data_IF_554014144424
#
_entry.id   IF_554014144424
#
_cell.length_a   1.000
_cell.length_b   1.000
_cell.length_c   1.000
_cell.angle_alpha   90.00
_cell.angle_beta   90.00
_cell.angle_gamma   90.00
#
_symmetry.space_group_name_H-M   'P 1'
#
loop_
_entity.id
_entity.type
_entity.pdbx_description
1 polymer ?
#
# COMPACT_ATOMS: atom_id res chain seq x y z
N UNK A 1 38.40 10.99 -30.44
CA UNK A 1 37.85 10.88 -29.60
C UNK A 1 36.83 9.73 -29.17
N UNK A 2 36.61 8.68 -29.21
CA UNK A 2 35.08 7.95 -29.11
C UNK A 2 35.28 7.78 -27.79
N UNK A 3 34.16 7.99 -26.78
CA UNK A 3 33.79 7.55 -25.04
C UNK A 3 32.94 6.54 -25.41
N UNK A 4 33.74 5.34 -25.21
CA UNK A 4 32.81 4.07 -24.69
C UNK A 4 31.76 4.59 -23.73
N UNK A 5 30.49 4.74 -23.82
CA UNK A 5 29.55 4.51 -22.27
C UNK A 5 29.85 2.85 -21.83
N UNK A 6 30.37 2.60 -21.12
CA UNK A 6 30.12 1.39 -19.93
C UNK A 6 29.10 1.53 -20.07
N UNK A 7 28.02 0.83 -20.27
CA UNK A 7 26.59 0.81 -19.81
C UNK A 7 27.03 -0.86 -19.16
N UNK A 8 26.90 -0.58 -17.91
CA UNK A 8 27.18 -1.68 -16.42
C UNK A 8 25.75 -2.28 -16.70
N UNK A 9 25.33 -3.39 -16.45
CA UNK A 9 24.67 -4.01 -16.60
C UNK A 9 23.41 -3.43 -15.47
N UNK A 10 22.43 -2.93 -15.21
CA UNK A 10 21.45 -3.27 -14.18
C UNK A 10 21.26 -4.99 -13.69
N UNK A 11 22.44 -5.44 -12.61
CA UNK A 11 22.18 -6.60 -11.97
C UNK A 11 20.54 -6.73 -11.65
N UNK A 12 19.77 -7.40 -12.39
CA UNK A 12 18.63 -7.62 -11.57
C UNK A 12 19.07 -9.15 -10.41
N UNK A 13 18.86 -8.57 -9.48
CA UNK A 13 19.19 -9.20 -8.62
C UNK A 13 18.88 -10.53 -8.36
N UNK A 14 18.80 -11.68 -9.28
CA UNK A 14 18.33 -13.06 -9.08
C UNK A 14 17.84 -13.14 -8.22
N UNK A 15 16.52 -13.79 -8.13
CA UNK A 15 15.96 -14.31 -7.36
C UNK A 15 16.50 -16.08 -7.04
N UNK A 16 16.42 -15.48 -5.35
CA UNK A 16 17.81 -16.66 -4.97
C UNK A 16 17.62 -17.95 -5.31
N UNK A 17 18.52 -18.53 -5.37
CA UNK A 17 19.13 -19.86 -6.20
C UNK A 17 18.53 -21.35 -5.90
N UNK A 18 18.46 -21.36 -4.54
CA UNK A 18 18.10 -22.22 -3.61
C UNK A 18 17.34 -21.77 -2.54
N UNK A 19 16.70 -22.56 -1.83
CA UNK A 19 15.93 -22.40 -0.46
C UNK A 19 16.70 -22.03 0.87
N UNK A 20 17.65 -22.63 0.90
CA UNK A 20 18.26 -22.29 2.33
C UNK A 20 19.19 -21.42 2.22
N UNK A 21 19.88 -20.71 0.99
CA UNK A 21 19.81 -19.08 0.86
C UNK A 21 19.02 -18.44 0.76
N UNK A 22 17.69 -18.74 -0.06
CA UNK A 22 16.43 -17.62 0.54
C UNK A 22 16.09 -17.69 2.22
N UNK A 23 16.05 -18.64 3.03
CA UNK A 23 15.75 -18.67 4.14
C UNK A 23 16.90 -17.79 5.39
N UNK A 24 18.45 -18.01 5.03
CA UNK A 24 19.19 -17.40 5.29
C UNK A 24 18.94 -15.67 5.37
N UNK A 25 18.67 -15.32 3.97
CA UNK A 25 18.17 -13.99 3.37
C UNK A 25 17.03 -13.58 4.57
N UNK A 26 16.13 -14.44 4.39
CA UNK A 26 14.72 -13.78 5.04
C UNK A 26 15.34 -13.66 6.31
N UNK A 27 16.08 -14.51 7.29
CA UNK A 27 16.48 -14.28 8.30
C UNK A 27 16.89 -12.90 9.13
N UNK A 28 18.26 -12.59 7.92
CA UNK A 28 18.67 -11.61 7.61
C UNK A 28 17.88 -10.06 7.67
N UNK A 29 16.83 -9.98 6.47
CA UNK A 29 15.95 -8.95 6.33
C UNK A 29 14.99 -8.74 8.24
N UNK A 30 14.89 -9.87 8.50
CA UNK A 30 13.56 -10.08 9.57
C UNK A 30 14.19 -9.55 10.77
N UNK A 31 15.43 -9.68 10.87
CA UNK A 31 16.00 -9.08 12.13
C UNK A 31 16.96 -7.22 12.05
N UNK A 32 16.69 -7.07 10.86
CA UNK A 32 16.97 -5.57 10.45
C UNK A 32 16.02 -4.73 11.03
N UNK A 33 16.61 -3.92 12.16
CA UNK A 33 15.63 -2.80 12.62
C UNK A 33 15.77 -1.65 11.92
N UNK A 34 16.08 -0.90 10.68
CA UNK A 34 16.12 0.27 9.98
C UNK A 34 15.93 0.29 8.67
N UNK A 35 15.15 -1.52 8.02
CA UNK A 35 14.83 -1.27 6.60
C UNK A 35 13.13 -0.81 6.11
N UNK A 36 12.67 -1.12 7.43
CA UNK A 36 11.10 -0.28 6.99
C UNK A 36 11.14 1.21 8.02
N UNK A 37 9.36 1.51 7.84
CA UNK A 37 9.17 2.69 8.26
C UNK A 37 9.27 2.86 9.96
N UNK A 38 8.65 1.84 10.44
CA UNK A 38 9.30 1.64 11.85
C UNK A 38 10.04 0.94 12.12
N UNK A 39 10.01 1.35 13.22
CA UNK A 39 11.55 0.97 14.02
C UNK A 39 12.67 2.40 14.53
N UNK A 40 13.60 1.82 15.00
CA UNK A 40 14.53 3.16 15.51
C UNK A 40 14.48 3.85 14.23
N UNK A 41 14.25 3.82 12.87
CA UNK A 41 13.80 4.87 11.68
C UNK A 41 12.87 6.13 13.14
N UNK A 42 11.40 5.47 12.77
CA UNK A 42 10.32 6.17 13.43
C UNK A 42 10.86 6.79 14.60
N UNK A 43 11.34 5.99 15.65
CA UNK A 43 11.63 6.67 17.29
C UNK A 43 12.75 8.19 16.87
N UNK A 44 13.25 7.73 15.71
CA UNK A 44 14.39 9.08 15.73
C UNK A 44 13.46 10.45 14.49
N UNK A 45 12.46 9.87 13.88
CA UNK A 45 11.37 10.79 13.11
C UNK A 45 10.60 11.55 14.03
N UNK A 46 9.82 10.91 14.78
CA UNK A 46 8.72 10.83 15.44
C UNK A 46 9.13 11.67 17.33
N UNK A 47 10.14 11.86 17.48
CA UNK A 47 10.63 12.89 18.77
C UNK A 47 10.58 14.23 18.26
N UNK A 48 9.90 15.20 18.02
CA UNK A 48 10.07 16.59 17.96
C UNK A 48 8.66 17.10 17.77
N UNK A 49 8.70 18.28 18.15
CA UNK A 49 7.00 18.92 17.96
C UNK A 49 6.70 19.03 16.41
N UNK A 50 7.82 18.96 15.09
CA UNK A 50 7.83 18.96 13.94
C UNK A 50 7.71 17.64 13.43
N UNK A 51 7.31 16.75 13.96
CA UNK A 51 6.98 15.33 14.11
C UNK A 51 5.86 15.17 12.29
N UNK A 52 6.12 14.83 11.16
CA UNK A 52 5.37 14.87 10.81
C UNK A 52 3.98 13.84 11.00
N UNK A 53 2.58 14.05 11.53
CA UNK A 53 1.74 12.95 11.79
C UNK A 53 1.74 11.95 11.04
N UNK A 54 1.61 11.97 9.52
CA UNK A 54 1.46 10.70 8.71
C UNK A 54 2.59 10.36 8.97
N UNK A 55 3.60 10.50 9.10
CA UNK A 55 5.20 9.51 9.09
C UNK A 55 5.31 9.03 10.51
N UNK A 56 4.18 9.33 11.05
CA UNK A 56 4.88 9.18 13.10
C UNK A 56 3.33 8.23 12.93
N UNK A 57 2.34 7.96 12.35
CA UNK A 57 1.17 7.15 12.53
C UNK A 57 1.52 5.79 12.49
N UNK A 58 0.68 4.82 13.23
CA UNK A 58 0.65 3.61 13.43
C UNK A 58 0.35 3.29 14.51
N UNK A 59 -0.11 1.49 15.02
CA UNK A 59 -0.73 1.42 16.35
C UNK A 59 0.42 1.41 17.36
N UNK A 60 -0.21 1.76 18.19
CA UNK A 60 0.69 2.24 19.94
C UNK A 60 1.14 1.08 20.12
N UNK A 61 0.57 -0.17 20.27
CA UNK A 61 1.09 -1.39 20.63
C UNK A 61 1.79 -2.34 20.07
N UNK A 62 2.62 -1.42 18.85
CA UNK A 62 2.95 -1.87 18.16
C UNK A 62 4.74 -1.09 18.12
N UNK A 63 4.65 0.25 18.69
CA UNK A 63 5.50 1.02 19.14
C UNK A 63 6.82 0.93 19.27
N UNK A 64 6.92 -0.98 20.77
CA UNK A 64 7.96 -0.77 21.42
C UNK A 64 8.90 -1.94 20.21
N UNK A 65 8.42 -2.37 19.15
CA UNK A 65 8.67 -3.32 18.22
C UNK A 65 9.30 -3.28 17.31
N UNK A 66 11.03 -3.30 16.87
CA UNK A 66 11.84 -2.27 16.24
C UNK A 66 12.40 -3.24 14.40
N UNK A 67 12.12 -4.37 14.45
CA UNK A 67 12.22 -5.24 13.40
C UNK A 67 11.35 -6.02 12.85
N UNK A 68 10.66 -6.66 11.69
CA UNK A 68 9.78 -7.24 11.27
C UNK A 68 9.81 -8.39 12.46
N UNK A 69 11.04 -9.02 12.95
CA UNK A 69 10.86 -10.39 13.80
C UNK A 69 9.99 -9.80 15.14
N UNK A 70 10.40 -8.68 15.52
CA UNK A 70 9.96 -8.14 16.99
C UNK A 70 8.70 -7.48 16.77
N UNK A 71 8.00 -7.48 16.04
CA UNK A 71 6.06 -7.15 15.44
C UNK A 71 5.83 -8.41 14.96
N UNK A 72 6.17 -8.87 14.47
CA UNK A 72 5.69 -10.10 13.92
C UNK A 72 5.30 -11.02 15.01
N UNK A 73 6.38 -11.76 16.13
CA UNK A 73 6.43 -12.51 17.33
C UNK A 73 5.91 -11.61 18.54
N UNK A 74 5.88 -10.03 18.45
CA UNK A 74 5.92 -9.53 19.41
C UNK A 74 6.81 -9.36 20.70
N UNK A 75 7.95 -10.07 20.27
CA UNK A 75 8.77 -10.48 21.17
C UNK A 75 9.72 -8.54 21.25
N UNK A 76 10.01 -7.81 22.47
CA UNK A 76 10.92 -7.16 22.20
C UNK A 76 12.21 -7.23 22.07
N UNK A 77 12.84 -8.62 22.10
CA UNK A 77 14.03 -9.05 21.75
C UNK A 77 13.84 -10.23 20.57
N UNK A 78 13.97 -9.80 19.08
CA UNK A 78 14.12 -11.13 18.55
C UNK A 78 15.25 -11.99 18.48
N UNK A 79 15.41 -13.12 18.51
CA UNK A 79 16.46 -14.29 18.22
C UNK A 79 16.03 -14.84 17.16
N UNK A 80 16.74 -15.79 16.23
CA UNK A 80 16.34 -16.18 14.87
C UNK A 80 16.19 -17.35 15.57
N UNK A 81 15.92 -17.87 16.60
CA UNK A 81 15.31 -19.07 17.09
C UNK A 81 13.89 -19.13 17.18
N UNK A 82 13.22 -18.42 16.89
CA UNK A 82 11.98 -18.01 16.56
C UNK A 82 11.67 -18.48 14.88
N UNK A 83 12.66 -18.42 14.01
CA UNK A 83 12.88 -18.93 13.12
C UNK A 83 13.38 -20.73 12.45
N UNK A 84 13.42 -21.28 13.49
CA UNK A 84 14.85 -22.32 13.88
C UNK A 84 13.92 -23.65 12.60
N UNK A 85 12.57 -23.55 12.71
CA UNK A 85 12.16 -24.81 11.97
C UNK A 85 12.17 -24.38 10.31
N UNK A 86 12.43 -23.12 9.95
CA UNK A 86 12.27 -22.84 8.49
C UNK A 86 13.16 -23.93 7.49
N UNK A 87 12.13 -24.68 6.56
CA UNK A 87 12.77 -25.91 5.82
C UNK A 87 12.13 -25.23 4.91
N UNK A 88 11.02 -24.78 4.06
CA UNK A 88 10.52 -24.36 2.87
C UNK A 88 10.71 -22.61 2.80
N UNK A 89 10.90 -22.17 1.19
CA UNK A 89 10.36 -20.68 1.09
C UNK A 89 9.43 -20.65 -0.02
N UNK A 90 8.49 -19.94 0.96
CA UNK A 90 7.43 -19.71 0.11
C UNK A 90 7.63 -18.95 -1.36
N UNK A 91 6.97 -19.05 -2.64
CA UNK A 91 7.10 -18.31 -3.66
C UNK A 91 6.33 -17.69 -3.71
N UNK A 92 5.71 -16.44 -3.59
CA UNK A 92 4.51 -15.81 -3.60
C UNK A 92 4.50 -14.81 -4.98
N UNK A 93 3.79 -14.91 -6.18
CA UNK A 93 3.49 -14.40 -6.82
C UNK A 93 2.38 -13.46 -7.52
N UNK A 94 2.25 -12.34 -7.51
CA UNK A 94 1.13 -11.73 -8.25
C UNK A 94 0.82 -11.41 -9.74
N UNK A 95 -0.29 -11.72 -10.08
CA UNK A 95 -0.79 -11.76 -11.86
C UNK A 95 -1.21 -10.31 -12.06
N UNK A 96 -0.23 -9.42 -12.31
CA UNK A 96 -0.58 -8.09 -12.09
C UNK A 96 -1.55 -7.51 -13.13
N UNK A 97 -2.83 -6.86 -13.56
CA UNK A 97 -3.00 -6.13 -14.57
C UNK A 97 -3.23 -4.93 -14.35
N UNK A 98 -2.77 -4.48 -15.99
CA UNK A 98 -3.01 -2.83 -15.81
C UNK A 98 -3.62 -2.33 -15.76
N UNK A 99 -4.19 -1.20 -15.62
CA UNK A 99 -5.74 -0.70 -15.70
C UNK A 99 -5.47 1.09 -15.31
N UNK A 100 -6.55 1.63 -15.84
CA UNK A 100 -6.84 3.15 -14.87
C UNK A 100 -7.28 2.95 -14.40
N UNK A 101 -6.95 4.36 -13.57
CA UNK A 101 -7.90 4.62 -12.27
C UNK A 101 -7.73 5.93 -11.83
N UNK A 102 -8.85 6.71 -11.13
CA UNK A 102 -8.60 7.93 -10.25
C UNK A 102 -8.13 7.84 -8.97
N UNK A 103 -7.60 9.16 -8.82
CA UNK A 103 -6.92 8.93 -7.23
C UNK A 103 -6.64 10.41 -6.97
N UNK A 104 -6.20 11.14 -5.95
CA UNK A 104 -5.84 12.44 -5.64
C UNK A 104 -6.50 13.25 -6.50
N UNK A 105 -7.36 12.89 -7.24
CA UNK A 105 -7.62 14.22 -8.18
C UNK A 105 -7.07 14.26 -9.48
N UNK A 106 -6.82 12.87 -9.36
CA UNK A 106 -5.89 12.40 -10.90
C UNK A 106 -6.15 11.19 -11.52
N UNK A 107 -6.11 11.06 -12.84
CA UNK A 107 -6.21 10.23 -13.48
C UNK A 107 -5.07 9.23 -13.85
N UNK A 108 -4.57 7.89 -12.96
CA UNK A 108 -3.55 7.21 -13.20
C UNK A 108 -4.01 6.41 -14.07
N UNK A 109 -2.70 5.86 -14.62
CA UNK A 109 -2.68 4.53 -15.59
C UNK A 109 -1.91 3.95 -15.15
N UNK A 110 -1.99 2.72 -14.61
CA UNK A 110 -0.52 1.66 -13.90
C UNK A 110 -0.54 0.21 -15.06
N UNK A 111 0.65 0.34 -15.23
CA UNK A 111 1.64 -0.82 -16.11
C UNK A 111 1.12 -0.39 -17.37
N UNK A 112 1.60 -1.12 -18.40
CA UNK A 112 1.87 -0.97 -19.79
C UNK A 112 0.89 -1.32 -20.85
N UNK A 113 0.04 -1.84 -20.55
CA UNK A 113 -1.27 -2.90 -21.22
C UNK A 113 -1.03 -4.53 -21.05
N UNK A 114 0.28 -4.92 -20.27
CA UNK A 114 0.69 -6.52 -20.13
C UNK A 114 0.06 -6.95 -19.04
N UNK A 115 0.30 -8.10 -18.60
CA UNK A 115 0.40 -8.64 -17.51
C UNK A 115 1.59 -8.56 -16.79
N UNK A 116 1.82 -8.00 -15.86
CA UNK A 116 3.25 -7.81 -14.82
C UNK A 116 3.07 -9.27 -13.92
N UNK A 117 4.32 -9.99 -14.06
CA UNK A 117 4.34 -10.68 -13.01
C UNK A 117 5.19 -10.24 -11.87
N UNK A 118 4.97 -10.00 -10.52
CA UNK A 118 5.96 -9.53 -9.48
C UNK A 118 5.70 -10.73 -8.93
N UNK A 119 6.88 -11.24 -8.49
CA UNK A 119 7.62 -12.33 -7.64
C UNK A 119 8.14 -11.87 -6.22
N UNK A 120 7.48 -12.18 -5.23
CA UNK A 120 7.85 -11.44 -3.82
C UNK A 120 9.49 -12.19 -3.88
N UNK A 121 10.52 -11.45 -3.59
CA UNK A 121 11.84 -11.67 -3.17
C UNK A 121 12.19 -10.66 -1.73
N UNK A 122 12.88 -11.18 -0.77
CA UNK A 122 13.51 -10.20 0.38
C UNK A 122 14.36 -9.18 0.36
N UNK A 123 14.81 -9.41 -1.10
CA UNK A 123 16.17 -8.09 -1.89
C UNK A 123 15.09 -7.18 -3.40
N UNK A 124 13.97 -7.91 -3.08
CA UNK A 124 12.81 -6.95 -4.19
C UNK A 124 12.58 -5.06 -3.96
N UNK A 125 12.95 -4.93 -5.16
CA UNK A 125 12.11 -3.54 -4.54
C UNK A 125 11.02 -3.40 -4.34
N UNK A 126 10.40 -2.22 -3.75
CA UNK A 126 9.14 -2.22 -2.96
C UNK A 126 8.13 -2.56 -4.21
N UNK A 127 6.86 -3.41 -4.22
CA UNK A 127 6.08 -2.81 -5.28
C UNK A 127 4.97 -2.02 -4.69
N UNK A 128 4.48 -1.57 -6.14
CA UNK A 128 3.18 -0.17 -5.90
C UNK A 128 2.16 -1.19 -5.40
N UNK A 129 1.06 -1.06 -4.31
CA UNK A 129 0.32 -1.48 -3.76
C UNK A 129 -1.19 -2.25 -4.94
N UNK A 130 -1.30 -0.96 -5.81
CA UNK A 130 -1.98 -1.59 -7.09
C UNK A 130 -2.10 -3.20 -7.36
N UNK A 131 -0.33 -3.19 -7.77
CA UNK A 131 -0.13 -4.22 -8.64
C UNK A 131 -0.09 -5.75 -7.19
N UNK A 132 -0.30 -5.54 -6.22
CA UNK A 132 -0.81 -6.27 -5.13
C UNK A 132 -1.75 -6.78 -4.79
N UNK A 133 -2.81 -5.98 -5.17
CA UNK A 133 -4.51 -5.63 -5.29
C UNK A 133 -4.91 -6.96 -5.09
N UNK A 134 -5.02 -7.97 -6.06
CA UNK A 134 -5.42 -9.31 -5.79
C UNK A 134 -4.55 -10.70 -5.27
N UNK A 135 -5.16 -11.64 -4.49
CA UNK A 135 -4.46 -12.71 -3.82
C UNK A 135 -3.77 -13.10 -4.97
N UNK A 136 -2.67 -13.14 -4.48
CA UNK A 136 -1.40 -14.35 -4.89
C UNK A 136 -1.70 -15.85 -4.83
N UNK A 137 -0.92 -16.13 -6.26
CA UNK A 137 -0.44 -17.06 -6.14
C UNK A 137 0.67 -18.01 -5.11
N UNK A 138 0.88 -18.53 -4.17
CA UNK A 138 1.90 -19.15 -3.45
C UNK A 138 2.60 -20.87 -3.74
N UNK A 139 3.53 -20.86 -4.14
CA UNK A 139 3.91 -22.24 -4.32
C UNK A 139 5.40 -22.54 -3.76
N UNK A 140 5.66 -23.31 -3.49
CA UNK A 140 7.13 -23.72 -3.29
C UNK A 140 7.77 -24.73 -3.77
N UNK A 141 9.59 -25.26 -3.80
CA UNK A 141 10.29 -26.75 -4.23
C UNK A 141 9.75 -27.46 -3.26
N UNK A 142 8.95 -29.13 -3.85
CA UNK A 142 8.28 -30.09 -2.81
C UNK A 142 6.84 -29.60 -2.38
N UNK A 143 6.66 -29.23 -2.53
CA UNK A 143 4.79 -29.25 -2.55
C UNK A 143 4.02 -30.40 -2.91
N UNK A 144 3.82 -31.00 -2.04
CA UNK A 144 3.41 -32.38 -2.27
C UNK A 144 1.79 -32.05 -1.81
N UNK A 145 1.05 -32.91 -2.69
CA UNK A 145 -0.69 -32.66 -2.43
C UNK A 145 -1.38 -33.86 -1.42
N UNK A 146 -0.66 -34.22 -0.78
CA UNK A 146 -0.76 -35.29 0.50
C UNK A 146 -0.86 -34.47 1.41
N UNK A 147 0.43 -33.53 1.72
CA UNK A 147 0.27 -32.79 2.86
C UNK A 147 -0.73 -31.45 2.65
N UNK A 148 -1.25 -31.07 4.55
CA UNK A 148 -1.98 -30.13 4.41
C UNK A 148 -1.24 -28.71 5.31
N UNK A 149 -1.43 -27.45 4.98
CA UNK A 149 -1.44 -26.42 5.28
C UNK A 149 -2.30 -25.08 5.58
N UNK A 150 -1.68 -24.18 6.80
CA UNK A 150 -1.97 -23.15 6.76
C UNK A 150 -1.24 -22.01 6.64
N UNK A 151 -1.94 -20.91 5.99
CA UNK A 151 -0.81 -20.20 5.00
C UNK A 151 -1.85 -18.81 5.56
N UNK A 152 -1.03 -17.95 6.41
CA UNK A 152 -1.41 -16.96 6.87
C UNK A 152 -0.28 -15.55 6.10
N UNK A 153 -0.96 -14.41 5.97
CA UNK A 153 -0.18 -13.06 5.26
C UNK A 153 -0.71 -12.23 6.16
N UNK A 154 0.45 -11.65 6.90
CA UNK A 154 0.45 -10.66 7.93
C UNK A 154 1.16 -9.33 7.42
N UNK A 155 0.11 -7.87 7.34
CA UNK A 155 1.05 -6.90 7.67
C UNK A 155 1.37 -6.56 8.54
N UNK A 156 3.13 -6.75 8.73
CA UNK A 156 3.64 -6.30 10.09
C UNK A 156 3.80 -5.11 10.77
N UNK A 157 3.57 -3.62 9.62
CA UNK A 157 3.68 -2.90 10.12
C UNK A 157 2.44 -2.38 10.85
N UNK A 158 1.26 -2.64 10.50
CA UNK A 158 0.08 -2.69 10.97
C UNK A 158 -0.64 -3.43 12.27
N UNK A 159 0.66 -4.88 12.41
CA UNK A 159 -0.41 -6.10 12.81
C UNK A 159 -1.34 -6.47 12.06
N UNK A 160 -1.93 -6.42 11.36
CA UNK A 160 -3.50 -6.91 10.90
C UNK A 160 -3.11 -8.03 9.83
N UNK A 161 -4.03 -9.11 10.20
CA UNK A 161 -3.90 -9.76 9.39
C UNK A 161 -5.14 -9.77 7.63
N UNK A 162 -4.18 -10.03 6.53
CA UNK A 162 -4.34 -10.27 5.28
C UNK A 162 -4.78 -11.09 4.33
N UNK A 163 -4.74 -12.20 5.03
CA UNK A 163 -5.39 -13.56 3.84
C UNK A 163 -5.20 -14.59 5.70
N UNK A 164 -6.00 -16.04 5.38
CA UNK A 164 -5.91 -16.88 6.66
C UNK A 164 -6.90 -18.06 5.36
N UNK A 165 -5.56 -18.87 5.08
CA UNK A 165 -6.20 -19.98 4.68
C UNK A 165 -6.03 -21.58 5.62
N UNK A 166 -6.81 -22.85 5.37
CA UNK A 166 -6.10 -23.98 5.70
C UNK A 166 -6.77 -24.97 5.20
N UNK A 167 -5.81 -26.07 5.17
CA UNK A 167 -6.25 -27.23 4.07
C UNK A 167 -5.71 -26.83 2.68
N UNK A 168 -4.94 -25.98 2.71
CA UNK A 168 -4.08 -26.01 1.39
C UNK A 168 -2.68 -26.90 1.53
N UNK A 169 -2.69 -27.47 0.32
CA UNK A 169 -3.31 -26.69 -1.44
C UNK A 169 -4.58 -27.95 -1.55
N UNK A 170 -4.61 -28.98 -1.06
CA UNK A 170 -5.63 -30.13 -0.93
C UNK A 170 -7.14 -29.65 -1.07
N UNK A 171 -7.65 -29.31 0.15
CA UNK A 171 -9.07 -29.04 0.75
C UNK A 171 -8.86 -27.23 1.11
N UNK A 172 -8.70 -26.02 0.35
CA UNK A 172 -8.32 -25.01 1.08
C UNK A 172 -10.13 -24.12 1.29
N UNK A 173 -9.14 -24.10 2.66
CA UNK A 173 -10.82 -23.44 3.22
C UNK A 173 -10.15 -21.94 3.50
N UNK A 174 -10.97 -21.02 3.02
CA UNK A 174 -10.65 -19.36 3.16
C UNK A 174 -11.54 -19.27 4.67
N UNK A 175 -10.50 -18.70 5.58
CA UNK A 175 -11.00 -18.14 7.05
C UNK A 175 -11.04 -16.78 7.09
N UNK A 176 -9.56 -15.90 5.86
CA UNK A 176 -10.22 -14.79 5.90
C UNK A 176 -9.19 -14.39 4.45
N UNK A 177 -10.70 -13.56 3.83
CA UNK A 177 -10.10 -13.44 2.54
C UNK A 177 -8.64 -12.41 2.42
N UNK A 178 -8.05 -12.43 0.97
CA UNK A 178 -7.22 -11.66 1.25
C UNK A 178 -7.61 -9.64 0.79
N UNK A 179 -7.01 -9.13 1.36
CA UNK A 179 -6.69 -7.79 1.75
C UNK A 179 -5.39 -7.27 1.43
N UNK A 180 -5.58 -6.59 0.42
CA UNK A 180 -3.54 -6.34 0.02
C UNK A 180 -4.00 -5.10 1.17
N UNK A 181 -2.16 -4.79 1.07
CA UNK A 181 -1.24 -3.71 2.48
C UNK A 181 -2.01 -2.28 1.69
N UNK A 182 -2.41 -1.56 1.75
CA UNK A 182 -2.67 -0.01 1.56
C UNK A 182 -2.01 1.16 2.18
N UNK A 183 -0.24 0.71 2.27
CA UNK A 183 0.71 1.47 2.37
C UNK A 183 0.63 2.60 1.89
N UNK A 184 0.25 3.97 2.37
CA UNK A 184 -0.22 5.12 2.12
C UNK A 184 1.52 6.33 2.30
N UNK A 185 2.58 5.83 2.85
CA UNK A 185 3.92 6.17 3.57
C UNK A 185 4.81 6.39 2.17
N UNK A 186 5.78 7.24 1.78
CA UNK A 186 7.23 6.78 0.83
C UNK A 186 8.07 5.41 1.45
N UNK A 187 8.09 5.22 2.82
CA UNK A 187 8.77 3.96 3.12
C UNK A 187 8.22 2.79 2.97
N UNK A 188 8.79 1.75 2.42
CA UNK A 188 7.85 0.54 2.38
C UNK A 188 8.13 0.17 4.00
N UNK A 189 6.76 -1.09 3.43
CA UNK A 189 5.95 -1.97 4.25
C UNK A 189 6.05 -3.22 4.00
N UNK A 190 6.22 -4.19 4.89
CA UNK A 190 6.94 -5.71 4.69
C UNK A 190 5.30 -6.28 4.93
N UNK A 191 4.68 -7.03 4.22
CA UNK A 191 3.77 -7.94 4.41
C UNK A 191 4.75 -9.22 4.92
N UNK A 192 4.26 -10.34 5.51
CA UNK A 192 4.82 -11.72 6.10
C UNK A 192 4.04 -12.99 5.61
N UNK A 193 4.50 -13.55 4.36
CA UNK A 193 3.54 -14.71 4.49
C UNK A 193 4.54 -16.28 5.08
N UNK A 194 3.35 -16.74 5.88
CA UNK A 194 3.67 -17.63 7.03
C UNK A 194 3.06 -19.23 7.04
N UNK A 195 3.87 -20.04 6.83
CA UNK A 195 2.99 -21.50 6.44
C UNK A 195 3.59 -22.40 7.39
N UNK A 196 2.60 -23.08 7.81
CA UNK A 196 2.62 -23.83 8.71
C UNK A 196 1.92 -24.97 8.76
N UNK A 197 2.79 -26.07 8.99
CA UNK A 197 2.37 -27.45 8.61
C UNK A 197 0.81 -27.85 9.72
N UNK A 198 -0.47 -28.54 8.77
CA UNK A 198 -1.65 -28.98 9.58
C UNK A 198 -1.45 -29.97 10.35
N UNK A 199 -1.19 -30.53 11.39
CA UNK A 199 -1.31 -31.57 12.19
C UNK A 199 -2.84 -32.06 12.87
N UNK A 200 -3.21 -31.09 13.20
CA UNK A 200 -5.14 -31.59 13.32
C UNK A 200 -5.99 -30.91 11.87
N UNK A 201 -6.86 -31.94 12.25
CA UNK A 201 -8.12 -31.33 11.08
C UNK A 201 -8.74 -30.73 11.93
N UNK A 202 -8.98 -30.00 12.63
CA UNK A 202 -10.39 -28.72 13.06
C UNK A 202 -9.61 -28.10 12.35
N UNK A 203 -10.34 -26.72 12.02
CA UNK A 203 -10.12 -25.26 11.84
C UNK A 203 -9.42 -24.95 12.73
N UNK A 204 -8.11 -23.70 12.40
CA UNK A 204 -7.99 -23.20 13.72
C UNK A 204 -8.39 -22.15 13.90
N UNK A 205 -8.34 -21.47 14.98
CA UNK A 205 -9.37 -20.42 16.08
C UNK A 205 -8.51 -18.87 15.59
N UNK A 206 -9.54 -18.49 14.72
CA UNK A 206 -8.63 -16.81 14.26
C UNK A 206 -8.85 -16.02 15.88
N UNK A 207 -7.62 -15.43 15.78
CA UNK A 207 -7.98 -14.09 16.58
C UNK A 207 -8.93 -12.72 16.19
N UNK A 208 -8.38 -11.46 16.14
CA UNK A 208 -8.57 -10.17 16.08
C UNK A 208 -8.16 -10.24 14.58
N UNK A 209 -8.42 -9.92 13.25
CA UNK A 209 -7.98 -10.00 12.06
C UNK A 209 -7.17 -8.47 12.31
N UNK A 210 -7.90 -7.10 12.83
CA UNK A 210 -7.11 -5.92 12.28
C UNK A 210 -5.97 -5.79 13.85
N UNK A 211 -5.55 -6.77 14.98
CA UNK A 211 -4.34 -6.22 15.89
C UNK A 211 -4.17 -8.37 15.87
N UNK A 212 -3.67 -8.76 14.76
CA UNK A 212 -3.39 -9.78 14.72
C UNK A 212 -2.05 -10.40 15.17
N UNK A 213 -2.08 -11.43 16.13
CA UNK A 213 -1.07 -11.99 16.92
C UNK A 213 -0.52 -13.53 16.90
N UNK A 214 0.47 -13.24 15.86
CA UNK A 214 1.02 -14.91 15.29
C UNK A 214 1.26 -15.69 15.99
N UNK A 215 2.04 -14.63 17.75
CA UNK A 215 2.45 -15.86 18.73
C UNK A 215 1.58 -16.21 19.08
N UNK A 216 0.24 -15.68 19.55
CA UNK A 216 -0.93 -16.20 19.96
C UNK A 216 -1.79 -16.87 18.93
N UNK A 217 -1.98 -16.85 18.35
CA UNK A 217 -2.39 -17.59 17.15
C UNK A 217 -1.56 -18.96 16.99
N UNK A 218 -0.24 -19.22 17.10
CA UNK A 218 0.66 -20.48 17.33
C UNK A 218 0.01 -20.97 18.47
N UNK A 219 -0.04 -20.54 19.78
CA UNK A 219 -0.42 -20.87 21.05
C UNK A 219 -1.83 -21.71 21.27
N UNK A 220 -2.63 -20.59 20.40
CA UNK A 220 -4.00 -20.96 20.36
C UNK A 220 -4.31 -22.26 19.52
N UNK A 221 -3.72 -22.27 18.52
CA UNK A 221 -3.50 -23.47 17.48
C UNK A 221 -2.53 -24.57 17.78
N UNK A 222 -1.86 -24.83 18.67
CA UNK A 222 -0.20 -26.08 18.86
C UNK A 222 0.53 -25.85 17.94
N UNK A 223 0.57 -24.50 16.94
CA UNK A 223 1.64 -24.64 15.96
C UNK A 223 2.99 -24.02 16.11
N UNK A 224 3.19 -23.66 17.39
CA UNK A 224 4.37 -23.52 17.78
C UNK A 224 5.58 -23.91 17.27
N UNK A 225 5.52 -25.42 17.18
CA UNK A 225 6.83 -26.06 16.32
C UNK A 225 6.61 -26.38 15.03
N UNK A 226 5.39 -25.69 14.44
CA UNK A 226 4.97 -26.35 12.56
C UNK A 226 4.89 -25.05 12.21
N UNK A 227 5.75 -23.83 12.33
CA UNK A 227 6.02 -22.80 11.58
C UNK A 227 7.49 -23.18 10.38
N UNK A 228 7.12 -23.72 9.37
CA UNK A 228 7.83 -24.29 8.64
C UNK A 228 8.22 -23.38 7.12
N UNK A 229 7.73 -22.53 6.84
CA UNK A 229 7.94 -21.62 5.98
C UNK A 229 7.65 -20.01 5.75
N UNK A 230 8.71 -18.76 5.92
CA UNK A 230 8.57 -18.14 5.70
C UNK A 230 9.00 -16.94 4.10
N UNK A 231 8.24 -16.22 3.88
CA UNK A 231 8.53 -15.80 3.02
C UNK A 231 8.15 -13.77 3.25
N UNK A 232 8.52 -13.01 2.41
CA UNK A 232 8.26 -11.39 2.46
C UNK A 232 7.68 -10.74 1.14
N UNK A 233 6.82 -9.62 1.43
CA UNK A 233 6.40 -8.90 0.43
C UNK A 233 6.73 -7.97 0.60
N UNK A 234 7.52 -7.10 -0.02
CA UNK A 234 8.01 -5.20 0.33
C UNK A 234 7.23 -4.44 -0.49
N UNK A 235 6.20 -3.91 0.55
CA UNK A 235 5.32 -3.49 -0.48
C UNK A 235 5.32 -1.62 -0.44
N UNK A 236 5.63 -0.93 -1.38
CA UNK A 236 5.87 0.95 -1.68
C UNK A 236 4.53 1.38 -1.28
N UNK A 237 4.46 2.43 -2.09
CA UNK A 237 3.16 3.47 -1.40
C UNK A 237 2.71 3.52 -3.73
N UNK A 238 1.60 3.98 -3.31
CA UNK A 238 0.95 4.37 -4.98
C UNK A 238 -0.03 5.73 -4.38
N UNK A 239 -0.80 6.08 -5.26
CA UNK A 239 -1.57 6.93 -5.56
C UNK A 239 -2.97 6.19 -5.47
N UNK A 240 -3.07 4.72 -5.34
CA UNK A 240 -4.22 3.91 -5.11
C UNK A 240 -4.42 3.46 -3.51
N UNK A 241 -3.31 3.19 -3.20
CA UNK A 241 -2.92 2.52 -1.57
C UNK A 241 -3.76 4.58 -1.03
N UNK A 242 -3.20 5.79 -1.65
CA UNK A 242 -2.99 6.84 -0.51
C UNK A 242 -4.34 7.14 -0.85
N UNK A 243 -5.25 6.84 -1.75
CA UNK A 243 -6.87 7.23 -2.03
C UNK A 243 -8.07 6.06 -1.51
N UNK A 244 -7.25 5.19 -1.65
CA UNK A 244 -7.96 3.87 -0.70
C UNK A 244 -8.48 4.64 1.08
N UNK A 245 -7.21 4.67 1.58
CA UNK A 245 -7.08 5.39 3.07
C UNK A 245 -7.80 6.88 3.15
N UNK A 246 -7.59 7.54 2.27
CA UNK A 246 -8.40 8.72 1.83
C UNK A 246 -9.81 8.76 2.29
N UNK A 247 -10.52 7.50 1.20
CA UNK A 247 -11.79 7.10 1.03
C UNK A 247 -12.45 6.49 2.40
N UNK A 248 -11.44 5.70 3.33
CA UNK A 248 -11.41 5.45 4.28
C UNK A 248 -11.82 6.37 5.31
N UNK A 249 -11.25 7.65 4.98
CA UNK A 249 -11.05 8.68 6.48
C UNK A 249 -10.34 8.39 7.23
N UNK A 250 -8.96 7.69 6.69
CA UNK A 250 -7.85 7.47 8.01
C UNK A 250 -6.75 8.20 7.87
N UNK A 251 -6.45 8.60 6.87
CA UNK A 251 -5.15 9.47 6.39
C UNK A 251 -5.26 9.86 5.02
N UNK A 252 -4.81 11.22 4.85
CA UNK A 252 -5.21 11.97 3.55
C UNK A 252 -3.44 12.14 3.27
N UNK A 253 -2.96 11.29 2.30
CA UNK A 253 -1.50 11.48 1.98
C UNK A 253 -1.34 12.31 0.72
N UNK A 254 -2.27 12.79 0.00
CA UNK A 254 -2.16 13.10 -1.23
C UNK A 254 -1.26 13.89 -1.95
N UNK A 255 -1.06 14.57 -0.62
CA UNK A 255 -0.13 15.90 -1.49
C UNK A 255 1.49 15.09 -1.28
N UNK A 256 1.97 14.13 -0.94
CA UNK A 256 3.13 13.60 -0.82
C UNK A 256 3.13 13.24 -2.94
N UNK A 257 2.15 12.90 -2.72
CA UNK A 257 2.47 13.17 -4.60
C UNK A 257 3.02 14.19 -5.32
N UNK A 258 2.26 15.35 -4.69
CA UNK A 258 2.39 16.88 -5.83
C UNK A 258 3.83 17.31 -4.98
N UNK A 259 4.38 16.57 -3.61
CA UNK A 259 5.81 16.82 -3.06
C UNK A 259 6.81 16.27 -4.44
N UNK A 260 6.38 14.74 -4.54
CA UNK A 260 7.48 13.54 -5.44
C UNK A 260 7.38 14.40 -6.59
N UNK A 261 6.14 15.10 -7.54
CA UNK A 261 6.11 15.36 -8.80
C UNK A 261 6.96 16.58 -9.12
N UNK A 262 6.67 17.70 -7.88
CA UNK A 262 7.93 18.49 -7.70
C UNK A 262 9.17 18.94 -7.51
N UNK A 263 9.66 18.05 -6.93
CA UNK A 263 11.14 17.07 -7.01
C UNK A 263 11.94 16.58 -8.10
N UNK A 264 11.04 15.93 -8.70
CA UNK A 264 11.07 14.92 -9.73
C UNK A 264 11.28 16.00 -11.28
N UNK A 265 10.27 16.78 -11.09
CA UNK A 265 10.09 17.78 -12.54
C UNK A 265 9.81 19.14 -11.74
N UNK A 266 11.05 19.59 -11.16
CA UNK A 266 11.08 21.07 -10.70
C UNK A 266 10.28 21.84 -11.51
N UNK A 267 8.86 22.46 -11.08
CA UNK A 267 8.68 24.17 -12.21
C UNK A 267 10.09 25.07 -12.52
N UNK A 268 9.53 26.07 -12.95
CA UNK A 268 10.12 27.41 -13.34
C UNK A 268 10.64 27.85 -11.44
N UNK A 269 11.55 28.67 -11.76
CA UNK A 269 12.81 28.73 -10.43
C UNK A 269 12.06 29.32 -9.57
N UNK A 270 11.02 30.01 -9.50
CA UNK A 270 9.74 30.40 -8.47
C UNK A 270 9.48 29.34 -7.69
N UNK A 271 9.03 27.93 -8.00
CA UNK A 271 8.62 27.20 -7.72
C UNK A 271 9.53 26.28 -6.55
N UNK A 272 10.50 26.26 -7.20
CA UNK A 272 11.90 25.32 -6.49
C UNK A 272 12.51 25.93 -5.32
N UNK A 273 11.90 27.33 -4.77
CA UNK A 273 12.10 27.35 -3.33
C UNK A 273 10.62 27.56 -2.65
N UNK A 274 9.66 26.47 -2.64
CA UNK A 274 8.68 26.63 -2.04
C UNK A 274 9.40 25.69 -0.81
N UNK A 275 8.54 25.90 0.21
CA UNK A 275 9.15 24.55 1.80
C UNK A 275 8.00 23.44 1.33
N UNK A 276 8.51 22.66 0.44
CA UNK A 276 7.89 21.78 0.32
C UNK A 276 7.61 20.78 1.59
N UNK A 277 8.18 20.71 2.41
CA UNK A 277 8.31 20.26 3.75
C UNK A 277 7.28 20.36 4.66
N UNK A 278 6.48 21.44 4.19
CA UNK A 278 5.77 22.44 5.22
C UNK A 278 4.16 21.90 4.56
N UNK A 279 4.56 21.39 3.12
CA UNK A 279 2.74 20.94 2.91
C UNK A 279 2.47 19.54 3.04
N UNK A 280 1.29 19.73 4.02
CA UNK A 280 0.42 18.78 4.46
C UNK A 280 -0.75 18.69 4.50
N UNK A 281 -1.52 19.50 3.21
CA UNK A 281 -2.64 19.07 3.06
C UNK A 281 -2.69 18.67 1.56
N UNK A 282 -4.07 18.50 1.20
CA UNK A 282 -4.74 18.15 -0.37
C UNK A 282 -6.06 19.45 -0.47
N UNK A 283 -5.79 19.89 -1.76
CA UNK A 283 -7.33 20.44 -2.00
C UNK A 283 -7.74 20.07 -2.85
N UNK A 284 -8.88 19.88 -3.00
CA UNK A 284 -9.89 19.44 -4.31
C UNK A 284 -10.38 20.64 -4.82
N UNK A 285 -10.09 21.07 -5.99
CA UNK A 285 -10.93 22.36 -7.10
C UNK A 285 -11.31 22.12 -7.97
N UNK A 286 -12.87 21.89 -8.09
CA UNK A 286 -13.39 22.35 -9.12
C UNK A 286 -13.87 22.91 -9.76
N UNK A 287 -14.55 23.23 -11.17
CA UNK A 287 -15.48 24.03 -11.50
C UNK A 287 -16.50 23.62 -12.36
N UNK A 288 -17.68 23.93 -11.95
CA UNK A 288 -18.54 23.57 -12.81
C UNK A 288 -18.79 24.35 -14.29
N UNK A 289 -18.53 23.74 -15.19
CA UNK A 289 -19.21 24.66 -16.47
C UNK A 289 -20.03 24.35 -16.90
N UNK A 290 -20.76 25.40 -17.47
CA UNK A 290 -22.31 25.34 -17.41
C UNK A 290 -23.01 24.91 -19.17
N UNK A 291 -23.79 24.47 -19.29
CA UNK A 291 -24.14 24.24 -20.94
C UNK A 291 -23.96 25.55 -21.51
N UNK A 292 -23.41 25.44 -22.63
CA UNK A 292 -23.23 26.52 -23.22
C UNK A 292 -23.34 26.09 -25.30
N UNK A 293 -24.25 26.72 -25.85
CA UNK A 293 -24.45 27.19 -26.82
C UNK A 293 -24.38 28.33 -27.40
N UNK A 294 -22.96 28.82 -27.84
CA UNK A 294 -22.49 30.35 -28.06
C UNK A 294 -21.66 30.31 -29.37
N UNK A 295 -22.21 31.47 -29.88
CA UNK A 295 -21.35 31.68 -31.11
C UNK A 295 -19.88 32.80 -30.67
N UNK A 296 -18.93 32.56 -30.65
CA UNK A 296 -17.44 33.43 -30.54
C UNK A 296 -16.40 33.52 -31.56
N UNK A 297 -16.58 34.48 -31.73
CA UNK A 297 -15.14 34.58 -33.35
C UNK A 297 -15.59 33.94 -34.39
N UNK A 298 -16.69 34.09 -34.95
CA UNK A 298 -17.23 33.42 -35.98
C UNK A 298 -17.15 31.24 -35.53
N UNK A 299 -17.06 31.27 -34.08
CA UNK A 299 -16.78 29.46 -34.37
C UNK A 299 -17.98 29.13 -33.26
N UNK A 300 -18.82 28.40 -33.57
CA UNK A 300 -19.71 27.70 -32.80
C UNK A 300 -19.26 26.82 -31.69
N UNK A 301 -19.39 27.95 -30.57
CA UNK A 301 -19.02 26.43 -29.23
C UNK A 301 -20.07 26.09 -28.57
N UNK A 302 -20.20 25.06 -28.94
CA UNK A 302 -20.55 23.94 -27.83
C UNK A 302 -20.06 22.97 -27.14
N UNK A 303 -21.16 23.06 -25.61
CA UNK A 303 -20.32 22.91 -24.39
C UNK A 303 -21.49 22.09 -23.41
N UNK A 304 -21.23 20.87 -23.37
CA UNK A 304 -22.13 20.32 -22.36
C UNK A 304 -21.68 20.74 -20.91
N UNK A 305 -23.13 21.04 -20.24
CA UNK A 305 -22.41 21.15 -18.52
C UNK A 305 -21.51 19.80 -18.15
N UNK A 306 -20.19 20.65 -17.51
CA UNK A 306 -19.64 19.75 -16.76
C UNK A 306 -18.80 20.10 -15.48
N UNK A 307 -18.35 19.23 -14.60
CA UNK A 307 -17.33 19.82 -13.48
C UNK A 307 -15.97 19.69 -13.83
N UNK A 308 -15.26 20.31 -14.02
CA UNK A 308 -13.52 19.94 -14.07
C UNK A 308 -12.40 20.25 -13.04
N UNK A 309 -12.25 19.70 -12.66
CA UNK A 309 -11.26 19.37 -11.41
C UNK A 309 -10.14 19.43 -12.21
N UNK A 310 -9.15 20.71 -10.83
CA UNK A 310 -7.81 21.03 -11.18
C UNK A 310 -7.16 19.57 -10.82
N UNK A 311 -6.38 19.08 -12.03
CA UNK A 311 -5.29 18.28 -11.96
C UNK A 311 -3.99 18.38 -11.50
N UNK A 312 -3.53 19.08 -10.18
CA UNK A 312 -1.58 19.70 -9.87
C UNK A 312 -1.00 17.88 -10.44
N UNK A 313 -1.36 16.89 -10.61
CA UNK A 313 -0.50 16.07 -11.26
C UNK A 313 -0.45 15.68 -12.50
N UNK A 314 -1.32 16.43 -13.50
CA UNK A 314 -1.73 16.32 -14.83
C UNK A 314 -0.44 17.23 -15.10
N UNK A 315 -0.08 17.25 -16.75
CA UNK A 315 0.98 17.21 -17.39
C UNK A 315 0.30 19.09 -18.08
N UNK A 316 -1.47 19.38 -18.17
CA UNK A 316 -2.03 20.16 -18.64
C UNK A 316 -1.63 21.38 -18.12
N UNK A 317 -1.62 22.14 -19.36
CA UNK A 317 -1.63 23.84 -18.60
C UNK A 317 -3.49 23.63 -18.80
N UNK A 318 -3.85 24.22 -17.86
CA UNK A 318 -5.17 25.16 -17.87
C UNK A 318 -5.02 26.19 -18.51
N UNK A 319 -5.88 26.06 -19.76
CA UNK A 319 -6.63 27.25 -20.37
C UNK A 319 -6.61 28.19 -19.44
N UNK A 320 -6.77 28.99 -19.41
CA UNK A 320 -7.38 30.48 -18.75
C UNK A 320 -9.15 30.40 -19.04
N UNK A 321 -9.65 29.66 -17.90
CA UNK A 321 -11.16 28.99 -18.19
C UNK A 321 -11.92 30.62 -17.50
N UNK A 322 -12.28 31.62 -17.85
CA UNK A 322 -12.90 32.74 -17.42
C UNK A 322 -14.55 31.73 -16.84
N UNK A 323 -14.27 31.64 -15.13
CA UNK A 323 -15.19 31.09 -14.72
C UNK A 323 -16.06 31.91 -14.38
N UNK A 324 -17.35 31.72 -14.74
CA UNK A 324 -18.67 32.65 -14.63
C UNK A 324 -19.07 31.97 -12.97
N UNK A 325 -18.94 30.81 -12.61
CA UNK A 325 -19.15 30.32 -11.56
C UNK A 325 -17.71 30.49 -10.14
N UNK A 326 -17.88 30.63 -9.00
CA UNK A 326 -17.09 30.17 -8.09
C UNK A 326 -16.50 29.18 -8.42
N UNK A 327 -15.00 28.58 -7.95
CA UNK A 327 -14.25 27.16 -7.85
C UNK A 327 -15.36 26.87 -6.40
N UNK A 328 -15.36 25.82 -6.88
CA UNK A 328 -15.56 25.12 -5.24
C UNK A 328 -14.61 23.71 -4.79
N UNK A 329 -13.79 24.66 -3.36
CA UNK A 329 -12.54 23.88 -2.74
C UNK A 329 -13.20 23.10 -1.99
N UNK A 330 -12.59 22.27 -2.00
CA UNK A 330 -12.92 20.65 -0.74
C UNK A 330 -11.40 20.87 -0.18
N UNK A 331 -11.37 20.70 0.98
CA UNK A 331 -9.83 20.26 1.87
C UNK A 331 -10.32 19.03 2.72
N UNK A 332 -10.08 17.52 2.20
CA UNK A 332 -10.01 16.46 3.49
C UNK A 332 -9.03 16.70 4.40
N UNK A 333 -8.58 17.22 4.83
CA UNK A 333 -8.12 17.45 6.39
C UNK A 333 -8.34 16.09 7.28
N UNK A 334 -7.90 15.03 7.00
CA UNK A 334 -8.04 14.13 7.93
C UNK A 334 -6.84 13.87 8.72
N UNK A 335 -6.47 14.24 10.03
CA UNK A 335 -5.28 13.83 10.51
C UNK A 335 -5.35 12.55 11.42
N UNK A 336 -4.40 12.10 11.82
CA UNK A 336 -4.50 10.51 12.07
C UNK A 336 -5.04 10.18 13.47
N UNK A 337 -5.48 9.64 13.42
CA UNK A 337 -6.39 9.19 14.58
C UNK A 337 -7.68 9.93 15.20
N UNK A 338 -8.07 10.74 14.10
CA UNK A 338 -9.18 11.29 14.35
C UNK A 338 -10.30 10.34 13.72
N UNK A 339 -11.23 9.40 14.96
CA UNK A 339 -12.59 9.16 14.29
C UNK A 339 -13.39 10.32 13.96
N UNK A 340 -13.03 10.09 12.43
CA UNK A 340 -13.77 10.69 11.49
C UNK A 340 -14.46 10.08 10.11
N UNK A 341 -15.16 8.61 10.74
CA UNK A 341 -16.14 8.13 9.87
C UNK A 341 -17.20 8.92 9.27
N UNK A 342 -17.59 9.93 10.29
CA UNK A 342 -18.68 10.86 10.35
C UNK A 342 -18.10 12.36 9.16
N UNK A 343 -17.13 11.92 9.18
CA UNK A 343 -16.67 13.70 9.17
C UNK A 343 -16.49 13.80 7.48
N UNK A 344 -15.81 12.12 7.10
CA UNK A 344 -15.59 12.28 5.70
C UNK A 344 -16.75 12.05 4.72
N UNK A 345 -17.56 11.43 5.57
CA UNK A 345 -19.56 11.71 4.76
C UNK A 345 -20.24 12.77 4.48
N UNK A 346 -19.68 13.83 5.77
CA UNK A 346 -20.63 15.04 5.45
C UNK A 346 -19.91 15.82 4.59
N UNK A 347 -18.28 16.03 4.45
CA UNK A 347 -17.65 16.81 3.74
C UNK A 347 -17.43 16.29 2.06
N UNK A 348 -17.87 15.04 2.10
CA UNK A 348 -18.67 14.66 0.78
C UNK A 348 -19.82 14.74 0.10
N UNK A 349 -20.27 15.06 1.14
CA UNK A 349 -22.03 15.02 1.24
C UNK A 349 -22.33 16.22 0.08
N UNK A 350 -21.16 17.30 -0.02
CA UNK A 350 -21.66 18.60 -0.81
C UNK A 350 -22.00 18.28 -2.47
N UNK A 351 -22.10 16.86 -2.76
CA UNK A 351 -22.60 16.16 -4.06
C UNK A 351 -22.79 14.68 -4.17
N UNK A 352 -24.22 14.54 -3.60
CA UNK A 352 -24.90 13.39 -4.36
C UNK A 352 -26.41 14.17 -4.08
N UNK A 353 -26.43 14.47 -5.68
CA UNK A 353 -27.70 14.98 -6.11
C UNK A 353 -28.78 13.95 -5.80
N UNK A 354 -30.30 14.24 -5.46
CA UNK A 354 -31.13 13.46 -5.50
C UNK A 354 -31.80 12.72 -6.57
N UNK A 355 -32.10 11.27 -6.66
CA UNK A 355 -33.16 10.85 -7.07
C UNK A 355 -34.34 10.79 -7.07
N UNK A 356 -34.57 12.31 -7.17
CA UNK A 356 -36.06 12.48 -7.16
C UNK A 356 -36.35 12.32 -8.78
N UNK A 357 -37.46 11.09 -9.44
CA UNK A 357 -37.93 11.59 -10.32
C UNK A 357 -39.57 10.97 -9.76
N UNK A 358 -40.35 11.55 -9.66
CA UNK A 358 -41.32 10.92 -9.32
C UNK A 358 -42.55 11.01 -10.64
N UNK A 359 -43.40 9.39 -10.97
CA UNK A 359 -44.69 9.85 -11.82
C UNK A 359 -44.23 9.60 -13.38
N UNK A 360 -44.38 8.06 -13.81
CA UNK A 360 -45.44 7.95 -14.25
C UNK A 360 -46.36 6.45 -13.99
#
# INVERSE_FOLDING_TARGET
MILAVLLLPTTVATLCTDTATCISRVREVVAAPRKFWFGEQRRSQCHGRNADPIECYGPPHLSAFHSVGSRLFRARTYHAAYLRNLRIFPRVTFRAHSGEYRACDHDFRAGNGSVQVVEADPDMAPVAPYFTRSKPDITWHGLQYDEEFIIAIVDVGFGTLNYLVTGFPREPKVLYDYTPSENFRPEPNPMVVVVFRKKKTSAPRLGRPEDFDISKFMLDNDLADDLIGLSLIIVGSDAFAIERQRIRGTIDNCHSLLKSKLLRHPPAPALSRLPLDELNSWLTVSVTQPDRDVNVCCQRVRQRERNVFFDPLGAATVSATAVMTPPVVTSARIPPGSSSYVNYHRQTRTHIGAFSDSEQ
#
